data_IF_283009266350
#
_entry.id   IF_283009266350
#
_cell.length_a   1.000
_cell.length_b   1.000
_cell.length_c   1.000
_cell.angle_alpha   90.00
_cell.angle_beta   90.00
_cell.angle_gamma   90.00
#
_symmetry.space_group_name_H-M   'P 1'
#
loop_
_entity.id
_entity.type
_entity.pdbx_description
1 polymer ?
#
# COMPACT_ATOMS: atom_id res chain seq x y z
N UNK A 1 16.86 -37.16 -19.41
CA UNK A 1 16.88 -36.00 -19.15
C UNK A 1 15.43 -35.06 -19.05
N UNK A 2 14.55 -35.46 -19.83
CA UNK A 2 13.42 -35.28 -20.13
C UNK A 2 12.64 -35.43 -18.85
N UNK A 3 12.19 -36.56 -18.17
CA UNK A 3 11.51 -36.80 -16.91
C UNK A 3 11.78 -36.05 -15.17
N UNK A 4 13.22 -35.59 -15.52
CA UNK A 4 12.97 -34.87 -14.31
C UNK A 4 12.93 -33.38 -14.32
N UNK A 5 12.83 -32.86 -15.39
CA UNK A 5 12.26 -31.63 -14.98
C UNK A 5 10.60 -31.49 -14.95
N UNK A 6 10.15 -32.50 -15.72
CA UNK A 6 8.54 -32.56 -15.79
C UNK A 6 8.17 -32.58 -14.07
N UNK A 7 8.80 -33.53 -13.05
CA UNK A 7 8.45 -33.57 -11.74
C UNK A 7 9.12 -32.23 -11.14
N UNK A 8 9.64 -31.94 -11.02
CA UNK A 8 9.69 -30.04 -10.57
C UNK A 8 8.87 -29.37 -11.05
N UNK A 9 8.39 -29.51 -12.17
CA UNK A 9 7.27 -28.66 -12.02
C UNK A 9 6.19 -28.93 -12.00
N UNK A 10 5.83 -30.01 -12.18
CA UNK A 10 4.34 -30.88 -11.40
C UNK A 10 4.43 -30.45 -9.80
N UNK A 11 5.47 -30.89 -9.02
CA UNK A 11 5.69 -30.28 -8.10
C UNK A 11 5.12 -28.56 -7.20
N UNK A 12 6.09 -28.11 -7.92
CA UNK A 12 5.64 -26.64 -8.19
C UNK A 12 4.47 -26.01 -8.11
N UNK A 13 4.03 -26.59 -9.04
CA UNK A 13 2.43 -26.29 -9.55
C UNK A 13 1.72 -26.76 -8.60
N UNK A 14 1.47 -27.87 -7.65
CA UNK A 14 0.66 -28.56 -6.48
C UNK A 14 1.15 -28.00 -5.51
N UNK A 15 2.29 -27.62 -5.28
CA UNK A 15 2.36 -26.44 -4.23
C UNK A 15 1.56 -24.99 -4.09
N UNK A 16 1.05 -24.92 -5.37
CA UNK A 16 1.17 -23.00 -5.74
C UNK A 16 -0.50 -23.72 -5.72
N UNK A 17 -1.11 -24.74 -5.80
CA UNK A 17 -2.59 -24.76 -5.47
C UNK A 17 -3.20 -24.84 -4.34
N UNK A 18 -2.46 -25.57 -3.20
CA UNK A 18 -2.94 -26.10 -1.73
C UNK A 18 -3.26 -24.83 -0.79
N UNK A 19 -2.35 -23.53 -0.91
CA UNK A 19 -2.23 -22.69 0.27
C UNK A 19 -2.38 -21.47 -0.08
N UNK A 20 -3.73 -20.63 -0.04
CA UNK A 20 -3.41 -19.20 -1.22
C UNK A 20 -3.13 -17.96 -0.04
N UNK A 21 -2.77 -18.20 1.41
CA UNK A 21 -2.65 -17.52 2.59
C UNK A 21 -1.00 -16.79 2.52
N UNK A 22 -0.35 -17.80 1.48
CA UNK A 22 1.01 -18.37 1.99
C UNK A 22 1.85 -16.49 1.86
N UNK A 23 2.79 -15.84 3.23
CA UNK A 23 3.57 -15.21 2.41
C UNK A 23 4.62 -15.19 1.69
N UNK A 24 4.94 -15.12 0.43
CA UNK A 24 5.97 -15.43 -0.55
C UNK A 24 7.18 -15.64 -0.34
N UNK A 25 7.43 -14.86 0.53
CA UNK A 25 9.00 -14.07 1.32
C UNK A 25 9.24 -15.69 2.24
N UNK A 26 8.56 -15.73 3.08
CA UNK A 26 8.89 -17.25 4.22
C UNK A 26 9.02 -18.22 3.11
N UNK A 27 8.48 -18.49 1.92
CA UNK A 27 8.57 -19.38 0.93
C UNK A 27 9.74 -19.69 -0.03
N UNK A 28 9.79 -18.40 -0.74
CA UNK A 28 10.92 -18.26 -1.45
C UNK A 28 11.93 -18.37 -1.08
N UNK A 29 12.19 -17.39 0.27
CA UNK A 29 13.61 -17.62 0.99
C UNK A 29 14.40 -18.49 0.97
N UNK A 30 13.26 -19.64 1.44
CA UNK A 30 14.53 -20.96 2.03
C UNK A 30 14.86 -21.86 0.49
N UNK A 31 14.11 -21.28 -0.22
CA UNK A 31 14.75 -22.23 -1.38
C UNK A 31 15.67 -21.47 -2.33
N UNK A 32 15.25 -19.72 -2.35
CA UNK A 32 16.83 -18.80 -2.59
C UNK A 32 17.92 -19.34 -1.66
N UNK A 33 18.04 -19.69 -0.39
CA UNK A 33 18.90 -19.70 0.27
C UNK A 33 20.16 -21.28 -0.04
N UNK A 34 18.58 -22.24 -0.53
CA UNK A 34 19.20 -23.67 -0.94
C UNK A 34 19.36 -23.25 -2.04
N UNK A 35 19.33 -23.01 -3.23
CA UNK A 35 19.92 -22.39 -4.57
C UNK A 35 21.13 -21.75 -4.17
N UNK A 36 21.35 -20.74 -3.65
CA UNK A 36 22.44 -19.79 -3.29
C UNK A 36 23.71 -20.76 -2.56
N UNK A 37 23.36 -21.68 -1.48
CA UNK A 37 24.44 -22.47 -0.92
C UNK A 37 24.68 -23.94 -1.70
N UNK A 38 24.11 -24.20 -2.95
CA UNK A 38 24.22 -25.37 -3.75
C UNK A 38 25.11 -24.91 -4.96
N UNK A 39 24.83 -23.49 -5.38
CA UNK A 39 25.40 -22.65 -6.29
C UNK A 39 26.72 -22.52 -5.62
N UNK A 40 27.31 -22.15 -4.10
CA UNK A 40 28.12 -22.32 -3.70
C UNK A 40 29.46 -23.46 -3.44
N UNK A 41 28.66 -24.23 -2.87
CA UNK A 41 29.01 -25.91 -2.76
C UNK A 41 29.54 -26.04 -4.46
N UNK A 42 29.13 -26.11 -5.64
CA UNK A 42 28.82 -26.82 -6.66
C UNK A 42 30.15 -25.60 -7.21
N UNK A 43 30.56 -24.35 -6.78
CA UNK A 43 31.37 -23.55 -7.41
C UNK A 43 32.74 -23.93 -6.85
N UNK A 44 32.50 -24.21 -5.36
CA UNK A 44 33.43 -24.67 -4.58
C UNK A 44 33.98 -26.06 -5.39
N UNK A 45 33.33 -27.43 -5.70
CA UNK A 45 33.39 -28.03 -6.72
C UNK A 45 34.57 -27.92 -7.85
N UNK A 46 33.92 -26.86 -8.50
CA UNK A 46 34.53 -26.86 -9.72
C UNK A 46 36.04 -25.39 -9.58
N UNK A 47 35.96 -25.41 -8.64
CA UNK A 47 37.25 -24.93 -8.21
C UNK A 47 38.19 -25.43 -7.85
N UNK A 48 38.07 -26.14 -6.72
CA UNK A 48 39.21 -27.42 -6.40
C UNK A 48 39.51 -28.53 -7.05
N UNK A 49 38.44 -28.74 -7.94
CA UNK A 49 38.85 -30.31 -8.44
C UNK A 49 38.86 -30.20 -10.13
N UNK A 50 38.87 -28.91 -10.50
CA UNK A 50 39.25 -27.94 -12.08
C UNK A 50 39.76 -29.40 -12.56
N UNK A 51 41.13 -29.81 -12.09
CA UNK A 51 42.22 -31.08 -13.10
C UNK A 51 41.57 -32.26 -12.68
N UNK A 52 41.10 -32.41 -12.19
CA UNK A 52 40.29 -33.74 -11.93
C UNK A 52 39.25 -34.08 -12.64
N UNK A 53 38.41 -32.95 -13.18
CA UNK A 53 37.06 -33.57 -14.12
C UNK A 53 37.59 -33.47 -15.16
N UNK A 54 37.05 -34.64 -15.13
CA UNK A 54 36.51 -35.16 -16.90
C UNK A 54 35.34 -34.06 -17.40
N UNK A 55 35.19 -34.87 -18.68
CA UNK A 55 34.21 -34.18 -19.48
C UNK A 55 32.93 -33.84 -19.08
N UNK A 56 32.66 -35.16 -18.80
CA UNK A 56 31.30 -35.63 -17.95
C UNK A 56 30.65 -34.77 -16.69
N UNK A 57 31.95 -35.20 -16.02
CA UNK A 57 31.96 -34.19 -14.56
C UNK A 57 31.61 -32.85 -14.69
N UNK A 58 32.46 -32.36 -15.42
CA UNK A 58 32.11 -30.61 -15.56
C UNK A 58 30.53 -30.42 -16.60
N UNK A 59 30.18 -31.25 -17.22
CA UNK A 59 28.92 -31.29 -18.18
C UNK A 59 27.66 -31.04 -16.75
N UNK A 60 27.35 -32.10 -15.45
CA UNK A 60 26.99 -32.14 -14.48
C UNK A 60 26.94 -30.98 -13.52
N UNK A 61 28.33 -30.53 -13.29
CA UNK A 61 28.21 -29.23 -12.43
C UNK A 61 27.86 -28.41 -13.31
N UNK A 62 27.92 -28.05 -14.40
CA UNK A 62 27.19 -26.90 -15.03
C UNK A 62 25.80 -27.45 -15.47
N UNK A 63 25.54 -28.14 -15.80
CA UNK A 63 23.68 -28.68 -15.64
C UNK A 63 23.15 -28.55 -13.92
N UNK A 64 24.34 -28.67 -13.06
CA UNK A 64 23.94 -28.70 -11.42
C UNK A 64 23.53 -26.91 -11.19
N UNK A 65 24.06 -26.20 -11.73
CA UNK A 65 24.14 -24.44 -12.13
C UNK A 65 23.60 -24.04 -12.43
N UNK A 66 22.77 -24.78 -13.88
CA UNK A 66 21.79 -24.44 -14.57
C UNK A 66 20.47 -25.04 -13.77
N UNK A 67 20.61 -25.88 -13.19
CA UNK A 67 19.20 -26.30 -12.19
C UNK A 67 18.92 -25.49 -11.16
N UNK A 68 20.13 -25.25 -10.06
CA UNK A 68 20.61 -24.39 -9.31
C UNK A 68 19.77 -23.02 -9.38
N UNK A 69 19.87 -22.73 -10.30
CA UNK A 69 19.82 -20.82 -11.02
C UNK A 69 18.52 -21.19 -11.65
N UNK A 70 17.90 -22.51 -12.31
CA UNK A 70 16.46 -22.15 -12.98
C UNK A 70 15.43 -22.60 -11.91
N UNK A 71 15.48 -22.97 -11.64
CA UNK A 71 14.03 -23.92 -10.55
C UNK A 71 13.94 -23.23 -9.40
N UNK A 72 14.53 -22.11 -9.03
CA UNK A 72 14.34 -20.96 -7.85
C UNK A 72 13.32 -20.34 -8.67
N UNK A 73 14.05 -19.23 -9.96
CA UNK A 73 13.61 -18.30 -10.85
C UNK A 73 12.64 -18.78 -11.67
N UNK A 74 12.26 -20.09 -11.82
CA UNK A 74 10.43 -20.14 -12.18
C UNK A 74 9.68 -20.50 -11.24
N UNK A 75 9.92 -21.07 -9.75
CA UNK A 75 8.98 -20.72 -8.76
C UNK A 75 9.03 -19.17 -8.43
N UNK A 76 9.58 -18.59 -8.38
CA UNK A 76 9.45 -17.14 -8.19
C UNK A 76 8.22 -16.24 -9.17
N UNK A 77 8.81 -16.97 -10.64
CA UNK A 77 8.15 -16.09 -11.30
C UNK A 77 6.55 -16.40 -11.23
N UNK A 78 6.39 -17.75 -11.20
CA UNK A 78 5.21 -18.26 -11.20
C UNK A 78 4.53 -18.33 -10.00
N UNK A 79 5.10 -18.08 -8.92
CA UNK A 79 4.56 -17.71 -7.29
C UNK A 79 4.33 -15.89 -7.52
N UNK A 80 4.44 -15.09 -7.91
CA UNK A 80 4.13 -13.74 -8.24
C UNK A 80 3.26 -13.74 -9.32
N UNK A 81 3.32 -14.64 -10.36
CA UNK A 81 2.27 -14.52 -11.62
C UNK A 81 1.21 -15.30 -10.70
N UNK A 82 0.96 -16.20 -10.12
CA UNK A 82 -0.11 -16.82 -8.82
C UNK A 82 -0.59 -15.71 -8.57
N UNK A 83 0.10 -14.56 -7.13
CA UNK A 83 -0.33 -14.21 -6.26
C UNK A 83 -0.66 -12.80 -7.30
N UNK A 84 -0.47 -12.21 -8.33
CA UNK A 84 -0.98 -11.02 -8.85
C UNK A 84 -1.79 -11.78 -9.33
N UNK A 85 -2.64 -12.86 -10.39
CA UNK A 85 -3.97 -13.41 -10.52
C UNK A 85 -4.67 -13.74 -9.27
N UNK A 86 -4.67 -13.60 -8.78
CA UNK A 86 -5.06 -14.64 -7.29
C UNK A 86 -5.58 -12.93 -6.27
N UNK A 87 -4.99 -11.60 -6.56
CA UNK A 87 -4.81 -10.65 -5.39
C UNK A 87 -6.23 -9.71 -6.18
N UNK A 88 -7.07 -8.97 -5.31
CA UNK A 88 -7.95 -7.97 -5.42
C UNK A 88 -7.50 -6.90 -6.33
N UNK A 89 -6.06 -6.28 -6.48
CA UNK A 89 -5.50 -5.62 -7.23
C UNK A 89 -5.19 -6.18 -8.39
N UNK A 90 -5.20 -7.38 -8.75
CA UNK A 90 -4.93 -7.67 -10.29
C UNK A 90 -3.25 -7.60 -11.23
N UNK A 91 -2.55 -7.80 -9.94
CA UNK A 91 -1.36 -7.17 -9.98
C UNK A 91 -0.59 -6.24 -8.74
N UNK A 92 0.46 -5.59 -8.79
CA UNK A 92 1.34 -4.76 -8.32
C UNK A 92 0.59 -3.74 -8.51
N UNK A 93 0.42 -2.59 -7.41
CA UNK A 93 0.01 -1.11 -7.71
C UNK A 93 0.91 -0.55 -7.36
N UNK A 94 1.05 0.93 -7.56
CA UNK A 94 1.90 2.06 -7.12
C UNK A 94 1.27 3.03 -7.08
N UNK A 95 0.45 3.48 -6.53
CA UNK A 95 -0.18 4.51 -6.44
C UNK A 95 -0.26 5.70 -5.66
N UNK A 96 -0.71 6.97 -5.78
CA UNK A 96 -0.73 8.26 -4.85
C UNK A 96 -1.98 8.39 -4.76
N UNK A 97 -2.22 9.28 -3.31
CA UNK A 97 -3.28 10.24 -3.37
C UNK A 97 -3.27 11.01 -2.27
N UNK A 98 -3.16 12.23 -2.73
CA UNK A 98 -3.18 13.43 -2.09
C UNK A 98 -4.11 13.45 -0.83
N UNK A 99 -3.65 14.26 0.10
CA UNK A 99 -4.62 14.19 1.53
C UNK A 99 -3.90 14.90 2.72
N UNK A 100 -5.02 15.84 3.15
CA UNK A 100 -5.52 16.46 4.23
C UNK A 100 -5.69 16.55 5.48
N UNK A 101 -5.14 16.88 6.51
CA UNK A 101 -5.90 16.53 8.11
C UNK A 101 -6.11 18.03 8.59
N UNK A 102 -7.31 18.59 8.46
CA UNK A 102 -7.68 19.80 8.86
C UNK A 102 -8.48 19.77 10.21
N UNK A 103 -8.09 20.29 11.57
CA UNK A 103 -8.68 20.22 12.93
C UNK A 103 -8.99 22.20 13.02
N UNK A 104 -9.71 22.22 13.24
CA UNK A 104 -10.59 23.80 13.85
C UNK A 104 -10.25 23.68 15.78
N UNK A 105 -9.56 24.18 15.98
CA UNK A 105 -8.73 24.46 17.29
C UNK A 105 -9.32 25.84 17.77
N UNK A 106 -10.15 26.52 18.67
CA UNK A 106 -10.54 27.62 19.36
C UNK A 106 -11.11 28.45 18.54
N UNK A 107 -11.80 28.31 17.01
CA UNK A 107 -11.87 28.98 16.10
C UNK A 107 -11.04 29.00 14.98
N UNK A 108 -9.89 28.58 15.07
CA UNK A 108 -8.90 28.55 13.97
C UNK A 108 -8.67 27.36 13.59
N UNK A 109 -8.24 26.93 12.19
CA UNK A 109 -8.06 25.94 11.69
C UNK A 109 -6.66 25.80 11.50
N UNK A 110 -5.95 24.42 11.56
CA UNK A 110 -4.70 23.65 11.76
C UNK A 110 -4.80 22.73 10.73
N UNK A 111 -3.59 22.49 9.61
CA UNK A 111 -3.37 21.53 9.25
C UNK A 111 -2.53 20.48 9.89
N UNK A 112 -2.42 19.09 9.65
CA UNK A 112 -1.99 18.44 10.99
C UNK A 112 -0.81 17.43 9.87
N UNK A 113 0.60 17.83 10.02
CA UNK A 113 1.35 16.95 9.85
C UNK A 113 1.33 15.81 10.05
N UNK A 114 1.40 14.62 9.72
CA UNK A 114 2.15 12.78 9.95
C UNK A 114 3.53 13.09 10.83
N UNK A 115 3.29 12.33 11.35
CA UNK A 115 4.86 11.86 12.49
C UNK A 115 5.85 11.60 11.49
N UNK A 116 6.84 12.18 11.66
CA UNK A 116 7.72 12.53 10.74
C UNK A 116 8.74 10.71 10.77
N UNK A 117 9.56 10.17 9.81
CA UNK A 117 9.83 9.02 9.48
C UNK A 117 10.61 8.67 10.78
N UNK A 118 11.80 9.93 10.86
CA UNK A 118 12.22 9.03 12.10
C UNK A 118 12.05 9.21 13.47
N UNK A 119 10.97 10.42 13.84
CA UNK A 119 9.88 9.98 14.63
C UNK A 119 8.82 8.70 15.17
N UNK A 120 8.18 8.34 13.92
CA UNK A 120 7.66 7.13 14.06
C UNK A 120 8.74 5.56 13.77
N UNK A 121 9.68 5.83 13.77
CA UNK A 121 11.06 4.65 13.58
C UNK A 121 10.85 4.00 15.34
N UNK A 122 11.34 5.72 16.16
CA UNK A 122 11.49 4.93 17.11
C UNK A 122 10.09 4.90 18.32
N UNK A 123 8.50 4.88 17.76
CA UNK A 123 7.73 4.75 18.63
C UNK A 123 7.34 3.38 18.32
N UNK A 124 7.50 3.11 17.24
CA UNK A 124 6.89 2.13 16.73
C UNK A 124 8.05 0.34 16.74
N UNK A 125 7.84 -0.75 17.18
CA UNK A 125 8.43 -2.05 17.20
C UNK A 125 8.58 -2.20 16.02
N UNK A 126 8.21 -1.13 14.77
CA UNK A 126 8.28 -2.06 13.48
C UNK A 126 9.84 -2.10 12.59
N UNK A 127 10.34 -3.03 11.52
CA UNK A 127 10.73 -3.75 10.86
C UNK A 127 12.01 -2.91 11.69
N UNK A 128 13.37 -3.80 11.66
CA UNK A 128 14.44 -3.74 12.14
C UNK A 128 15.01 -1.72 12.18
N UNK A 129 15.10 -1.66 13.39
CA UNK A 129 15.72 -0.34 13.75
C UNK A 129 16.88 0.39 12.59
N UNK A 130 17.39 -0.70 12.34
CA UNK A 130 18.57 -0.34 11.01
C UNK A 130 17.90 0.30 9.61
N UNK A 131 16.81 -0.22 9.04
CA UNK A 131 16.13 -0.26 7.96
C UNK A 131 15.32 1.32 8.29
N UNK A 132 14.57 1.19 9.42
CA UNK A 132 13.82 2.05 9.54
C UNK A 132 14.38 3.34 9.70
N UNK A 133 15.53 3.48 10.27
CA UNK A 133 16.89 4.98 10.18
C UNK A 133 16.99 5.11 8.82
N UNK A 134 17.16 4.50 7.51
CA UNK A 134 17.63 4.41 6.61
C UNK A 134 16.38 4.97 5.56
N UNK A 135 15.02 4.66 5.82
CA UNK A 135 13.77 4.56 5.27
C UNK A 135 13.26 6.22 5.46
N UNK A 136 12.69 7.06 4.67
CA UNK A 136 12.27 8.19 4.06
C UNK A 136 10.88 8.18 4.42
N UNK A 137 10.43 6.95 4.54
CA UNK A 137 9.08 6.49 4.77
C UNK A 137 8.35 6.13 6.02
N UNK A 138 6.89 6.73 6.50
CA UNK A 138 6.61 6.62 7.69
C UNK A 138 4.94 5.68 7.05
N UNK A 139 5.55 4.36 7.74
CA UNK A 139 4.28 3.17 7.95
C UNK A 139 5.21 1.72 7.00
N UNK A 140 4.42 1.41 6.27
CA UNK A 140 4.60 -0.37 5.66
C UNK A 140 5.25 -0.31 4.79
N UNK A 141 5.51 -1.11 4.08
CA UNK A 141 5.81 -1.55 2.37
C UNK A 141 4.61 -1.17 1.83
N UNK A 142 4.13 -1.82 2.05
CA UNK A 142 2.36 -1.41 1.37
C UNK A 142 1.84 -0.17 1.48
N UNK A 143 2.40 0.55 2.57
CA UNK A 143 1.49 1.85 2.81
C UNK A 143 2.27 3.02 3.78
N UNK A 144 2.40 3.98 2.85
CA UNK A 144 3.74 4.73 3.65
C UNK A 144 3.53 6.12 2.69
N UNK A 145 4.00 7.11 3.39
CA UNK A 145 4.22 8.56 3.42
C UNK A 145 5.43 9.20 3.24
N UNK A 146 5.69 9.52 2.26
CA UNK A 146 7.41 10.16 2.46
C UNK A 146 7.46 11.80 3.13
N UNK A 147 6.70 12.40 3.89
CA UNK A 147 6.98 13.86 4.32
C UNK A 147 7.00 14.31 2.88
N UNK A 148 5.64 14.13 2.25
CA UNK A 148 5.06 14.82 0.88
C UNK A 148 3.55 15.03 0.76
N UNK A 149 2.92 14.76 2.07
CA UNK A 149 1.22 14.45 2.45
C UNK A 149 0.35 13.53 1.46
N UNK A 150 1.08 12.90 0.77
CA UNK A 150 0.92 11.79 0.13
C UNK A 150 0.64 10.27 0.39
N UNK A 151 -0.82 9.87 -0.02
CA UNK A 151 -0.68 8.30 0.39
C UNK A 151 -0.06 7.71 -0.75
N UNK A 152 0.98 6.50 -0.13
CA UNK A 152 1.83 6.02 -1.27
C UNK A 152 1.14 4.48 -1.48
N UNK A 153 0.47 3.75 -1.92
CA UNK A 153 0.02 2.46 -2.49
C UNK A 153 1.26 1.44 -3.38
N UNK A 154 1.74 0.82 -2.38
CA UNK A 154 2.60 0.30 -3.13
C UNK A 154 3.06 -1.60 -3.16
N UNK A 155 2.49 -2.25 -3.88
CA UNK A 155 2.54 -3.56 -4.10
C UNK A 155 1.56 -4.76 -4.48
N UNK A 156 1.51 -5.61 -3.92
CA UNK A 156 -0.25 -6.75 -3.97
C UNK A 156 -1.26 -6.62 -3.05
N UNK A 157 -2.59 -5.98 -3.10
CA UNK A 157 -3.51 -6.00 -2.13
C UNK A 157 -4.69 -7.77 -2.67
N UNK A 158 -3.81 -8.47 -1.32
CA UNK A 158 -4.77 -9.51 -1.49
C UNK A 158 -6.04 -9.63 -1.82
N UNK A 159 -6.62 -8.47 -0.59
CA UNK A 159 -8.25 -8.24 -0.17
C UNK A 159 -8.26 -7.04 -0.48
N UNK A 160 -9.75 -6.33 -0.64
CA UNK A 160 -10.32 -4.88 -0.67
C UNK A 160 -9.84 -4.19 0.38
N UNK A 161 -10.16 -4.55 1.51
CA UNK A 161 -10.05 -3.79 2.90
C UNK A 161 -8.89 -3.63 2.81
N UNK A 162 -7.50 -3.95 2.47
CA UNK A 162 -6.19 -4.03 2.49
C UNK A 162 -5.50 -2.82 2.13
N UNK A 163 -6.28 -2.04 0.90
CA UNK A 163 -6.46 -0.77 -0.09
C UNK A 163 -7.52 0.37 0.57
N UNK A 164 -7.79 0.24 1.70
CA UNK A 164 -8.85 1.33 2.15
C UNK A 164 -8.55 2.31 3.21
N UNK A 165 -9.04 3.43 3.03
CA UNK A 165 -8.62 4.66 3.43
C UNK A 165 -8.25 4.59 5.43
N UNK A 166 -9.03 3.51 5.73
CA UNK A 166 -8.92 3.73 7.23
C UNK A 166 -7.85 2.74 7.39
N UNK A 167 -7.26 1.51 6.84
CA UNK A 167 -6.64 0.81 6.32
C UNK A 167 -4.82 1.92 6.41
N UNK A 168 -4.84 2.92 5.83
CA UNK A 168 -3.85 3.77 5.81
C UNK A 168 -3.26 4.29 7.00
N UNK A 169 -4.57 4.74 8.12
CA UNK A 169 -4.41 5.27 9.01
C UNK A 169 -3.99 4.33 10.21
N UNK A 170 -4.44 2.81 9.95
CA UNK A 170 -3.77 2.40 11.34
C UNK A 170 -2.98 1.30 10.84
N UNK A 171 -2.35 1.66 9.25
CA UNK A 171 -0.42 1.25 9.69
C UNK A 171 0.68 2.27 9.94
N UNK A 172 0.19 3.78 10.49
CA UNK A 172 0.83 4.26 11.51
C UNK A 172 0.45 4.49 13.14
N UNK A 173 -0.49 3.40 13.42
CA UNK A 173 -1.24 3.28 14.78
C UNK A 173 -2.01 4.92 15.14
N UNK A 174 -2.73 4.85 13.99
CA UNK A 174 -4.10 5.86 13.92
C UNK A 174 -5.41 5.26 13.79
N UNK A 175 -6.34 6.02 13.51
CA UNK A 175 -7.48 5.16 13.09
C UNK A 175 -8.44 6.37 12.60
N UNK A 176 -9.29 6.75 11.56
CA UNK A 176 -10.28 6.97 11.06
C UNK A 176 -11.31 6.01 10.72
N UNK A 177 -12.17 6.51 11.79
CA UNK A 177 -14.31 6.24 11.16
C UNK A 177 -14.91 7.82 10.99
N UNK A 178 -15.63 7.80 10.49
CA UNK A 178 -16.84 8.66 10.68
C UNK A 178 -16.94 9.27 11.95
N UNK A 179 -16.60 9.00 12.88
CA UNK A 179 -16.71 9.88 14.28
C UNK A 179 -15.47 9.98 15.49
N UNK A 180 -14.98 9.23 14.90
CA UNK A 180 -13.12 9.11 15.30
C UNK A 180 -11.84 9.42 14.35
N UNK A 181 -11.37 10.16 14.91
CA UNK A 181 -10.02 10.69 14.40
C UNK A 181 -9.10 10.33 15.49
N UNK A 182 -8.07 9.41 15.36
CA UNK A 182 -6.56 9.20 15.74
C UNK A 182 -5.50 9.12 15.01
N UNK A 183 -4.43 10.55 15.16
CA UNK A 183 -3.65 10.74 14.16
C UNK A 183 -2.55 10.80 14.78
N UNK A 184 -1.45 10.17 14.36
CA UNK A 184 -0.31 10.64 15.10
C UNK A 184 1.14 11.65 14.79
N UNK A 185 1.08 12.69 15.04
CA UNK A 185 1.84 13.99 14.81
C UNK A 185 3.22 14.01 15.35
N UNK A 186 4.41 14.45 14.79
CA UNK A 186 5.70 14.88 15.27
C UNK A 186 5.41 15.20 17.10
N UNK A 187 4.77 16.07 17.39
CA UNK A 187 4.35 16.52 18.79
C UNK A 187 3.48 15.92 19.55
N UNK A 188 2.31 15.06 19.29
CA UNK A 188 1.43 14.19 20.12
C UNK A 188 0.23 13.30 19.26
N UNK A 189 -0.34 12.62 19.75
CA UNK A 189 -1.01 12.03 19.33
C UNK A 189 -2.82 12.79 19.45
N UNK A 190 -3.07 13.12 18.18
CA UNK A 190 -4.05 14.03 18.03
C UNK A 190 -5.38 13.38 17.95
N UNK A 191 -6.13 13.30 18.78
CA UNK A 191 -7.56 12.01 18.84
C UNK A 191 -8.68 13.35 19.13
N UNK A 192 -9.33 13.18 18.07
CA UNK A 192 -10.84 13.94 18.16
C UNK A 192 -12.15 12.32 17.69
N UNK A 193 -12.71 12.84 18.74
CA UNK A 193 -14.51 12.17 18.49
C UNK A 193 -15.45 13.68 18.08
N UNK A 194 -16.41 12.77 17.30
CA UNK A 194 -17.65 13.33 16.79
C UNK A 194 -18.61 13.95 18.43
N UNK A 195 -18.62 15.33 18.44
CA UNK A 195 -19.40 15.98 19.64
C UNK A 195 -20.49 16.29 19.09
N UNK A 196 -21.17 16.88 20.41
CA UNK A 196 -22.09 17.51 19.72
C UNK A 196 -22.17 19.36 18.39
N UNK A 197 -21.03 19.54 18.73
CA UNK A 197 -20.60 20.80 18.07
C UNK A 197 -19.29 20.85 16.33
N UNK A 198 -18.76 19.98 16.63
CA UNK A 198 -18.10 19.59 15.70
C UNK A 198 -18.16 18.15 15.10
N UNK A 199 -17.96 17.59 14.05
CA UNK A 199 -17.95 16.38 13.40
C UNK A 199 -16.73 15.88 12.38
N UNK A 200 -16.70 15.25 12.42
CA UNK A 200 -15.69 14.66 10.98
C UNK A 200 -16.33 14.61 9.66
N UNK A 201 -15.64 15.40 8.79
CA UNK A 201 -15.90 15.26 7.26
C UNK A 201 -15.08 14.25 6.76
N UNK A 202 -15.37 13.55 5.75
CA UNK A 202 -13.87 13.29 4.63
C UNK A 202 -14.64 13.47 2.95
N UNK A 203 -13.69 14.49 2.98
CA UNK A 203 -14.24 15.10 1.51
C UNK A 203 -13.57 14.17 0.12
N UNK A 204 -13.51 13.86 -0.59
CA UNK A 204 -12.48 13.28 -1.49
C UNK A 204 -13.20 13.94 -3.46
N UNK A 205 -12.49 14.11 -4.12
CA UNK A 205 -12.38 14.19 -4.92
C UNK A 205 -11.65 13.44 -6.15
N UNK A 206 -12.41 12.52 -7.12
CA UNK A 206 -12.48 11.69 -7.79
C UNK A 206 -12.18 11.83 -9.06
N UNK A 207 -11.70 13.31 -9.63
CA UNK A 207 -11.98 13.63 -11.04
C UNK A 207 -11.02 13.49 -11.92
N UNK A 208 -10.86 12.98 -12.80
CA UNK A 208 -9.60 12.95 -13.93
C UNK A 208 -9.74 14.09 -14.68
N UNK A 209 -8.58 14.34 -15.08
CA UNK A 209 -8.48 15.33 -16.29
C UNK A 209 -8.75 16.69 -15.92
N UNK A 210 -8.93 17.11 -14.80
CA UNK A 210 -9.60 18.42 -14.79
C UNK A 210 -10.97 18.81 -14.65
N UNK A 211 -11.79 17.33 -14.74
CA UNK A 211 -12.98 17.59 -14.38
C UNK A 211 -13.20 16.62 -12.75
N UNK A 212 -13.44 17.69 -11.88
CA UNK A 212 -13.30 17.27 -9.93
C UNK A 212 -14.86 17.00 -10.03
N UNK A 213 -14.54 15.83 -9.03
CA UNK A 213 -15.90 15.45 -8.65
C UNK A 213 -15.93 15.29 -7.18
N UNK A 214 -15.89 16.30 -7.08
CA UNK A 214 -16.17 15.93 -4.99
C UNK A 214 -17.18 15.40 -4.36
N UNK A 215 -16.78 14.58 -3.67
CA UNK A 215 -17.95 13.94 -2.74
C UNK A 215 -18.19 13.71 -1.10
N UNK A 216 -18.89 12.80 -0.65
CA UNK A 216 -18.39 13.14 1.03
C UNK A 216 -18.30 11.43 1.20
N UNK A 217 -17.41 10.97 2.38
CA UNK A 217 -17.87 9.66 3.27
C UNK A 217 -18.56 9.58 4.21
N UNK A 218 -19.69 9.52 4.24
CA UNK A 218 -20.85 9.64 5.26
C UNK A 218 -21.48 8.77 5.38
N UNK A 219 -22.59 8.71 7.08
CA UNK A 219 -23.79 8.17 6.82
C UNK A 219 -24.77 9.18 6.96
N UNK A 220 -24.44 10.63 6.86
CA UNK A 220 -25.52 11.43 7.36
C UNK A 220 -26.69 11.60 5.77
N UNK A 221 -27.52 11.53 6.77
CA UNK A 221 -29.29 11.88 5.63
C UNK A 221 -28.96 13.52 5.85
N UNK A 222 -28.23 14.20 5.89
CA UNK A 222 -28.00 15.67 5.36
C UNK A 222 -27.55 15.92 4.04
N UNK A 223 -26.80 14.85 3.18
CA UNK A 223 -26.84 15.12 2.08
C UNK A 223 -27.36 14.06 1.16
N UNK A 224 -27.77 14.96 -0.36
CA UNK A 224 -28.20 14.09 -0.87
C UNK A 224 -27.22 12.60 -1.35
N UNK A 225 -27.83 11.79 -2.10
CA UNK A 225 -27.21 10.59 -2.71
C UNK A 225 -25.89 10.70 -3.78
N UNK A 226 -25.99 11.46 -4.20
CA UNK A 226 -25.31 11.85 -5.66
C UNK A 226 -24.02 12.99 -4.63
N UNK A 227 -23.83 13.26 -3.43
CA UNK A 227 -22.89 14.00 -2.85
C UNK A 227 -22.27 13.08 -1.99
N UNK A 228 -22.69 12.01 -2.40
CA UNK A 228 -22.08 10.46 -1.33
C UNK A 228 -21.41 9.83 -2.55
N UNK A 229 -19.70 9.48 -1.98
CA UNK A 229 -19.01 8.91 -3.04
C UNK A 229 -19.09 7.68 -3.17
N UNK A 230 -19.09 7.12 -4.26
CA UNK A 230 -19.57 5.72 -5.08
C UNK A 230 -18.02 4.74 -5.16
N UNK A 231 -18.47 3.14 -4.68
CA UNK A 231 -17.11 2.16 -5.43
C UNK A 231 -17.56 2.36 -7.25
N UNK A 232 -16.73 1.89 -7.85
CA UNK A 232 -16.87 1.33 -8.95
C UNK A 232 -17.59 0.85 -9.07
N UNK A 233 -18.83 -0.21 -8.35
CA UNK A 233 -19.79 -0.75 -8.68
C UNK A 233 -20.99 -0.12 -8.27
N UNK A 234 -20.61 0.70 -7.94
CA UNK A 234 -22.08 2.35 -7.73
C UNK A 234 -22.55 2.07 -6.29
N UNK A 235 -22.26 1.09 -5.37
CA UNK A 235 -22.19 1.20 -4.25
C UNK A 235 -21.61 2.34 -3.17
N UNK A 236 -22.44 3.09 -2.10
CA UNK A 236 -22.05 4.30 -1.23
C UNK A 236 -21.49 3.89 -0.34
N UNK A 237 -20.47 4.82 -0.32
CA UNK A 237 -19.60 4.50 0.39
C UNK A 237 -19.53 5.47 1.77
N UNK A 238 -19.77 4.78 2.60
CA UNK A 238 -20.66 5.48 4.12
C UNK A 238 -19.43 5.42 5.38
N UNK A 239 -18.28 4.71 4.77
CA UNK A 239 -17.18 4.74 6.15
C UNK A 239 -15.94 4.64 5.57
N UNK A 240 -14.64 5.15 5.83
CA UNK A 240 -13.63 5.26 5.77
C UNK A 240 -13.19 3.66 5.32
N UNK A 241 -13.62 2.88 5.69
CA UNK A 241 -13.45 1.50 5.38
C UNK A 241 -13.41 0.72 4.16
N UNK A 242 -14.57 1.46 3.60
CA UNK A 242 -15.53 1.24 2.33
C UNK A 242 -14.70 1.74 1.00
N UNK A 243 -14.20 3.19 1.78
CA UNK A 243 -13.27 3.79 0.44
C UNK A 243 -12.07 2.83 0.07
N UNK A 244 -11.84 2.79 -1.09
CA UNK A 244 -10.68 2.23 -1.29
C UNK A 244 -9.53 3.37 -1.99
N UNK A 245 -8.85 3.54 -1.86
CA UNK A 245 -7.57 4.76 -2.46
C UNK A 245 -7.68 3.56 -3.48
N UNK A 246 -8.11 4.69 -4.77
CA UNK A 246 -8.50 4.20 -5.53
C UNK A 246 -7.15 4.03 -6.76
N UNK A 247 -6.31 3.32 -7.86
CA UNK A 247 -5.83 3.01 -9.27
C UNK A 247 -7.34 2.74 -9.84
N UNK A 248 -8.13 3.61 -10.41
CA UNK A 248 -9.28 3.85 -11.20
C UNK A 248 -8.42 3.09 -12.14
N UNK A 249 -9.61 2.22 -13.24
CA UNK A 249 -9.13 1.14 -14.36
C UNK A 249 -8.52 2.30 -15.43
N UNK A 250 -8.38 3.36 -15.36
CA UNK A 250 -7.90 4.43 -16.75
C UNK A 250 -7.31 6.07 -16.24
N UNK A 251 -5.93 6.19 -16.14
CA UNK A 251 -5.84 7.02 -15.64
C UNK A 251 -4.94 7.47 -14.28
N UNK A 252 -3.84 8.34 -14.59
CA UNK A 252 -3.01 9.23 -13.07
C UNK A 252 -4.65 9.90 -12.52
N UNK A 253 -5.24 9.01 -11.02
CA UNK A 253 -6.56 9.72 -10.54
C UNK A 253 -5.37 9.98 -9.56
N UNK A 254 -5.10 11.06 -8.69
CA UNK A 254 -4.64 10.91 -7.69
C UNK A 254 -6.28 11.69 -6.78
N UNK A 255 -6.64 11.01 -6.15
CA UNK A 255 -7.40 11.00 -5.39
C UNK A 255 -7.07 12.57 -4.22
N UNK A 256 -7.36 13.17 -4.53
CA UNK A 256 -7.55 14.50 -3.65
C UNK A 256 -8.14 14.12 -2.50
N UNK A 257 -7.94 14.43 -1.10
CA UNK A 257 -8.39 13.68 0.22
C UNK A 257 -8.24 14.66 1.09
N UNK A 258 -9.54 15.52 1.81
CA UNK A 258 -9.46 16.74 2.89
C UNK A 258 -10.01 15.62 3.85
N UNK A 259 -9.63 15.48 5.22
CA UNK A 259 -10.26 15.16 6.51
C UNK A 259 -9.94 15.71 7.24
N UNK A 260 -11.50 16.32 7.75
CA UNK A 260 -11.46 17.23 8.48
C UNK A 260 -12.60 17.83 9.83
N UNK A 261 -11.89 17.91 10.87
CA UNK A 261 -12.94 17.69 11.93
C UNK A 261 -13.18 19.54 12.25
N UNK A 262 -14.30 19.79 12.20
CA UNK A 262 -15.06 21.31 12.96
C UNK A 262 -16.39 21.62 12.86
N UNK A 263 -16.65 22.33 13.02
CA UNK A 263 -17.76 22.83 13.54
C UNK A 263 -18.74 22.99 12.35
N UNK A 264 -18.92 22.91 10.71
CA UNK A 264 -18.79 23.61 9.77
C UNK A 264 -20.15 21.90 9.74
N UNK A 265 -21.72 22.49 8.72
CA UNK A 265 -22.18 20.84 8.74
C UNK A 265 -21.57 20.58 7.48
N UNK A 266 -21.60 19.01 6.66
CA UNK A 266 -21.19 18.62 5.73
C UNK A 266 -21.48 19.31 4.41
N UNK A 267 -22.55 20.05 4.12
CA UNK A 267 -23.03 20.39 2.96
C UNK A 267 -22.21 21.54 2.88
N UNK A 268 -21.80 22.78 3.52
CA UNK A 268 -21.54 23.42 3.55
C UNK A 268 -19.48 23.55 3.37
N UNK A 269 -18.81 22.53 3.84
CA UNK A 269 -17.85 21.98 3.58
C UNK A 269 -17.41 21.46 1.98
N UNK A 270 -18.54 20.72 1.53
CA UNK A 270 -18.44 19.72 0.12
C UNK A 270 -18.87 21.43 -0.82
N UNK A 271 -19.90 21.98 -0.47
CA UNK A 271 -19.70 23.29 -1.28
C UNK A 271 -18.49 24.02 -1.12
N UNK A 272 -17.69 24.09 0.14
CA UNK A 272 -16.56 25.01 0.13
C UNK A 272 -15.22 24.49 -1.31
N UNK A 273 -15.31 23.25 -0.96
CA UNK A 273 -14.62 22.39 -1.58
C UNK A 273 -14.56 22.04 -3.54
N UNK A 274 -15.83 22.40 -3.60
CA UNK A 274 -16.23 22.27 -4.95
C UNK A 274 -16.34 23.61 -5.40
N UNK A 275 -16.43 24.63 -4.64
CA UNK A 275 -16.36 25.94 -5.21
C UNK A 275 -14.12 26.45 -5.44
N UNK A 276 -14.12 25.98 -4.55
CA UNK A 276 -12.52 26.70 -4.39
C UNK A 276 -11.43 25.82 -4.26
N UNK A 277 -11.84 24.54 -4.53
CA UNK A 277 -10.35 23.02 -4.43
C UNK A 277 -9.98 23.37 -3.25
N UNK A 278 -10.53 23.92 -2.37
CA UNK A 278 -9.73 24.44 -0.96
C UNK A 278 -10.51 24.28 0.22
N UNK A 279 -10.29 24.08 1.37
CA UNK A 279 -10.43 24.05 2.68
C UNK A 279 -10.66 24.88 3.60
N UNK A 280 -11.15 26.38 3.65
CA UNK A 280 -10.23 27.15 4.69
C UNK A 280 -9.35 27.52 4.13
N UNK A 281 -9.32 27.86 2.88
CA UNK A 281 -8.15 28.15 2.36
C UNK A 281 -6.93 27.62 2.18
N UNK A 282 -6.37 26.18 2.63
CA UNK A 282 -6.05 25.32 2.41
C UNK A 282 -6.37 24.62 1.36
N UNK A 283 -4.76 24.36 0.49
CA UNK A 283 -5.34 23.95 -0.98
C UNK A 283 -3.97 22.31 -0.43
N UNK A 284 -4.76 21.44 -0.96
CA UNK A 284 -4.11 19.72 -1.27
C UNK A 284 -2.55 20.47 -1.81
N UNK A 285 -1.12 20.36 -1.48
CA UNK A 285 -0.22 20.36 -2.15
C UNK A 285 -0.14 19.46 -2.75
N UNK A 286 -0.42 20.24 -4.52
CA UNK A 286 0.06 19.77 -5.16
C UNK A 286 1.82 19.47 -5.88
N UNK A 287 2.91 19.89 -4.75
CA UNK A 287 3.96 19.78 -4.72
C UNK A 287 4.50 18.42 -5.58
N UNK A 288 3.97 17.77 -5.75
CA UNK A 288 4.05 16.12 -6.64
C UNK A 288 4.12 16.62 -8.44
N UNK A 289 5.12 17.17 -8.42
CA UNK A 289 5.06 16.85 -10.06
C UNK A 289 4.86 15.64 -10.39
N UNK A 290 3.93 14.47 -10.30
CA UNK A 290 4.43 13.19 -10.68
C UNK A 290 4.43 12.90 -12.14
N UNK A 291 5.45 12.07 -12.08
CA UNK A 291 6.54 11.68 -13.49
C UNK A 291 5.03 10.40 -14.03
#
# INVERSE_FOLDING_TARGET
>A
MAGAVVISVLATAAAIQYQPEINLINYVMPIIYAAGLSILVLASISFYREEDLNLRNKKILMNGFLIAVLVPSLYAAGAFVHQSQTSWSGGEIHWHADYEVIVEENGEYKQLDLIDPQNFCKQTTHESPTMCSLNDRTGSTKYHEHNDDRIHLEGIFREREEATLAAFFETFGGKLTNTKLKYPTNERVVEKAEGSDKTIKILVNKGVGGNREWCAITQSSSLDEEDICRTPEGELVTTPSKYVISPYKRGPTLDDIFIVYDSNPYIQALDEVRKNDKYEGMEISKDGEGF
#
